data_IF_592144912451
#
_entry.id   IF_592144912451
#
_cell.length_a   1.000
_cell.length_b   1.000
_cell.length_c   1.000
_cell.angle_alpha   90.00
_cell.angle_beta   90.00
_cell.angle_gamma   90.00
#
_symmetry.space_group_name_H-M   'P 1'
#
loop_
_entity.id
_entity.type
_entity.pdbx_description
1 polymer ?
#
# COMPACT_ATOMS: atom_id res chain seq x y z
N UNK A 1 16.75 23.31 9.60
CA UNK A 1 15.65 23.57 8.52
C UNK A 1 14.79 22.62 8.46
N UNK A 2 14.16 21.91 9.23
CA UNK A 2 13.67 20.35 8.84
C UNK A 2 12.10 20.45 9.58
N UNK A 3 10.93 21.47 10.08
CA UNK A 3 10.23 21.48 10.37
C UNK A 3 8.87 21.23 9.52
N UNK A 4 9.12 22.06 8.23
CA UNK A 4 8.11 22.09 7.28
C UNK A 4 7.53 20.78 6.74
N UNK A 5 8.24 19.95 6.28
CA UNK A 5 8.01 18.64 5.91
C UNK A 5 6.97 17.89 6.64
N UNK A 6 6.92 18.12 7.56
CA UNK A 6 6.24 17.28 8.83
C UNK A 6 4.91 17.48 8.91
N UNK A 7 3.75 18.63 8.76
CA UNK A 7 2.68 19.21 8.90
C UNK A 7 1.97 19.30 7.42
N UNK A 8 2.38 18.80 6.58
CA UNK A 8 2.28 18.86 4.90
C UNK A 8 1.88 16.82 4.49
N UNK A 9 2.64 16.56 4.76
CA UNK A 9 2.11 14.62 4.99
C UNK A 9 1.14 14.32 5.62
N UNK A 10 0.53 14.91 6.86
CA UNK A 10 -0.24 14.70 7.46
C UNK A 10 -1.64 15.01 7.28
N UNK A 11 -1.87 15.70 5.62
CA UNK A 11 -2.43 16.14 5.03
C UNK A 11 -3.27 15.18 3.77
N UNK A 12 -2.36 14.47 3.34
CA UNK A 12 -2.90 13.48 2.08
C UNK A 12 -3.22 12.21 2.53
N UNK A 13 -2.95 11.80 3.85
CA UNK A 13 -4.01 10.48 4.13
C UNK A 13 -5.00 10.25 4.23
N UNK A 14 -5.45 9.78 3.76
CA UNK A 14 -6.91 9.64 4.14
C UNK A 14 -7.29 9.66 5.39
N UNK A 15 -8.50 9.74 5.78
CA UNK A 15 -8.69 10.06 7.43
C UNK A 15 -9.41 8.47 7.47
N UNK A 16 -9.54 8.22 6.89
CA UNK A 16 -9.54 6.16 6.96
C UNK A 16 -9.11 5.56 5.64
N UNK A 17 -8.12 4.88 6.18
CA UNK A 17 -7.48 4.21 5.23
C UNK A 17 -8.47 3.17 4.53
N UNK A 18 -7.88 2.48 3.35
CA UNK A 18 -8.71 1.34 3.11
C UNK A 18 -8.37 0.03 3.55
N UNK A 19 -9.34 -1.28 4.18
CA UNK A 19 -8.97 -1.99 4.78
C UNK A 19 -8.94 -3.47 4.12
N UNK A 20 -8.33 -3.82 5.03
CA UNK A 20 -7.91 -5.81 4.07
C UNK A 20 -9.94 -6.29 3.88
N UNK A 21 -10.89 -5.69 4.71
CA UNK A 21 -12.33 -6.54 4.76
C UNK A 21 -12.52 -5.40 3.67
N UNK A 22 -12.34 -4.24 3.27
CA UNK A 22 -13.27 -3.59 2.16
C UNK A 22 -12.57 -3.95 1.12
N UNK A 23 -11.63 -4.32 0.88
CA UNK A 23 -10.69 -5.18 -0.36
C UNK A 23 -11.48 -6.10 -0.62
N UNK A 24 -11.78 -7.26 0.34
CA UNK A 24 -12.07 -8.75 0.00
C UNK A 24 -13.94 -8.07 -0.27
N UNK A 25 -14.53 -7.21 0.04
CA UNK A 25 -16.00 -7.40 0.27
C UNK A 25 -15.94 -6.66 -1.36
N UNK A 26 -15.24 -5.89 -2.00
CA UNK A 26 -14.94 -5.18 -3.48
C UNK A 26 -14.43 -6.36 -4.27
N UNK A 27 -13.96 -7.44 -3.81
CA UNK A 27 -12.95 -8.10 -4.67
C UNK A 27 -11.85 -7.62 -5.14
N UNK A 28 -10.81 -6.80 -4.49
CA UNK A 28 -9.94 -6.28 -4.93
C UNK A 28 -8.82 -6.97 -4.18
N UNK A 29 -7.78 -6.78 -4.98
CA UNK A 29 -6.03 -7.63 -4.80
C UNK A 29 -5.60 -6.61 -3.89
N UNK A 30 -4.57 -6.51 -3.89
CA UNK A 30 -3.70 -5.39 -2.54
C UNK A 30 -2.34 -5.45 -3.83
N UNK A 31 -2.18 -4.42 -4.37
CA UNK A 31 -1.15 -3.88 -5.21
C UNK A 31 -0.03 -3.70 -4.65
N UNK A 32 1.32 -4.00 -4.52
CA UNK A 32 2.77 -3.97 -3.99
C UNK A 32 3.55 -3.56 -5.15
N UNK A 33 4.32 -2.34 -4.83
CA UNK A 33 5.63 -2.04 -5.74
C UNK A 33 6.61 -1.64 -4.82
N UNK A 34 7.83 -2.01 -4.86
CA UNK A 34 9.27 -1.53 -4.37
C UNK A 34 9.99 -0.79 -5.10
N UNK A 35 9.85 0.38 -3.81
CA UNK A 35 10.50 1.97 -4.17
C UNK A 35 12.08 1.67 -4.76
N UNK A 36 12.86 0.11 -4.22
CA UNK A 36 14.52 0.03 -4.22
C UNK A 36 14.54 -0.60 -6.07
N UNK A 37 13.56 -1.42 -6.88
CA UNK A 37 13.65 -1.77 -7.80
C UNK A 37 12.75 -2.02 -9.10
N UNK A 38 11.82 -1.28 -8.30
CA UNK A 38 10.33 -1.38 -9.45
C UNK A 38 9.63 -2.57 -9.21
N UNK A 39 10.09 -3.60 -8.36
CA UNK A 39 9.69 -5.19 -8.66
C UNK A 39 7.75 -4.74 -8.13
N UNK A 40 7.43 -5.11 -9.06
CA UNK A 40 5.54 -5.14 -8.55
C UNK A 40 4.97 -6.40 -8.65
N UNK A 41 3.83 -6.53 -7.69
CA UNK A 41 3.26 -7.95 -7.60
C UNK A 41 1.37 -7.51 -7.06
N UNK A 42 0.83 -8.35 -7.86
CA UNK A 42 -0.59 -8.07 -6.50
C UNK A 42 -0.51 -9.34 -6.06
N UNK A 43 -1.31 -9.15 -4.67
CA UNK A 43 -1.44 -10.27 -3.47
C UNK A 43 -2.60 -9.96 -3.30
N UNK A 44 -3.69 -11.53 -3.49
CA UNK A 44 -4.67 -11.99 -2.74
C UNK A 44 -5.16 -11.58 -1.66
N UNK A 45 -6.31 -10.57 -1.39
CA UNK A 45 -6.41 -10.15 0.02
C UNK A 45 -6.94 -11.10 1.19
N UNK A 46 -7.41 -12.42 0.72
CA UNK A 46 -8.05 -13.06 1.51
C UNK A 46 -7.14 -13.88 2.11
N UNK A 47 -5.53 -14.19 2.09
CA UNK A 47 -4.70 -14.76 3.02
C UNK A 47 -4.28 -13.88 3.70
N UNK A 48 -3.66 -12.44 3.08
CA UNK A 48 -3.74 -11.34 3.61
C UNK A 48 -4.77 -10.88 5.18
N UNK A 49 -5.71 -11.02 4.75
CA UNK A 49 -7.00 -11.22 6.09
C UNK A 49 -6.59 -12.35 6.68
N UNK A 50 -6.68 -13.81 7.01
CA UNK A 50 -6.54 -14.29 7.63
C UNK A 50 -5.22 -14.25 8.77
N UNK A 51 -4.08 -13.79 7.95
CA UNK A 51 -3.07 -13.58 9.18
C UNK A 51 -3.30 -11.97 9.81
N UNK A 52 -3.62 -11.36 9.30
CA UNK A 52 -3.92 -10.21 9.75
C UNK A 52 -5.20 -9.15 10.30
N UNK A 53 -6.04 -9.76 10.24
CA UNK A 53 -7.59 -9.29 10.00
C UNK A 53 -8.06 -8.68 9.18
N UNK A 54 -9.66 -8.57 8.79
CA UNK A 54 -9.81 -7.82 8.12
C UNK A 54 -10.00 -6.36 8.58
N UNK A 55 -9.81 -5.74 9.79
CA UNK A 55 -9.48 -4.01 10.07
C UNK A 55 -7.91 -3.67 9.73
N UNK A 56 -7.16 -4.69 9.19
CA UNK A 56 -5.69 -4.51 8.85
C UNK A 56 -5.68 -3.29 7.76
N UNK A 57 -5.12 -2.16 7.87
CA UNK A 57 -4.90 -0.86 6.64
C UNK A 57 -4.12 -1.40 5.76
N UNK A 58 -4.27 -1.19 4.87
CA UNK A 58 -3.68 -1.60 3.23
C UNK A 58 -2.41 -0.90 2.95
N UNK A 59 -2.29 0.77 3.64
CA UNK A 59 -1.11 1.60 3.47
C UNK A 59 0.07 0.65 4.55
N UNK A 60 -0.74 0.57 5.82
CA UNK A 60 0.49 -0.34 6.55
C UNK A 60 1.32 -1.29 6.27
N UNK A 61 0.59 -2.45 5.56
CA UNK A 61 0.90 -3.82 4.77
C UNK A 61 2.98 -3.66 4.32
N UNK A 62 3.13 -2.66 3.60
CA UNK A 62 3.86 -2.23 3.29
C UNK A 62 4.83 -2.23 4.21
N UNK A 63 5.16 -2.20 5.09
CA UNK A 63 6.19 -1.90 6.32
C UNK A 63 6.38 -3.13 6.87
N UNK A 64 5.23 -3.93 6.25
CA UNK A 64 5.60 -5.72 7.17
C UNK A 64 6.25 -6.84 5.87
N UNK A 65 6.46 -5.81 4.68
CA UNK A 65 6.51 -6.68 3.57
C UNK A 65 8.65 -6.90 3.00
N UNK A 66 8.68 -7.77 2.53
CA UNK A 66 9.92 -7.76 1.52
C UNK A 66 10.32 -7.69 0.39
N UNK A 67 10.57 -7.39 -0.44
CA UNK A 67 10.47 -7.65 -2.03
C UNK A 67 11.68 -8.68 -2.14
N UNK A 68 10.95 -9.95 -2.78
CA UNK A 68 11.38 -11.14 -3.14
C UNK A 68 12.57 -10.85 -4.36
N UNK A 69 13.09 -9.61 -4.98
CA UNK A 69 14.05 -9.21 -6.10
C UNK A 69 15.02 -8.96 -5.37
N UNK A 70 14.61 -7.90 -4.33
CA UNK A 70 15.51 -7.39 -4.01
C UNK A 70 16.12 -6.98 -2.28
N UNK A 71 15.47 -7.66 -1.31
CA UNK A 71 15.47 -7.70 -0.49
C UNK A 71 14.89 -6.54 0.56
N UNK A 72 15.03 -5.54 -0.23
CA UNK A 72 14.17 -4.42 0.64
C UNK A 72 13.11 -4.54 1.23
N UNK A 73 12.70 -3.46 1.66
CA UNK A 73 11.60 -3.48 3.09
C UNK A 73 10.74 -1.88 2.70
N UNK A 74 11.68 -1.80 1.71
CA UNK A 74 10.68 -0.30 0.64
C UNK A 74 9.77 -0.77 0.01
N UNK A 75 8.07 -1.16 0.63
CA UNK A 75 7.36 -1.64 -0.27
C UNK A 75 6.48 -0.65 -0.07
N UNK A 76 5.86 -0.05 -0.79
CA UNK A 76 4.30 0.74 -0.74
C UNK A 76 3.29 -0.37 -1.61
N UNK A 77 2.12 -0.27 -0.73
CA UNK A 77 1.17 -0.90 -0.78
C UNK A 77 -0.36 -0.12 -0.95
N UNK A 78 -1.28 -0.50 -2.07
CA UNK A 78 -2.60 0.15 -2.08
C UNK A 78 -3.16 -1.04 -2.88
N UNK A 79 -4.59 -0.81 -2.72
CA UNK A 79 -5.73 -1.06 -3.43
C UNK A 79 -5.49 -1.08 -4.81
N UNK A 80 -5.79 -2.67 -5.95
CA UNK A 80 -5.95 -2.50 -7.06
C UNK A 80 -6.71 -2.56 -7.56
N UNK A 81 -7.58 -1.24 -7.60
CA UNK A 81 -8.26 -0.75 -8.63
C UNK A 81 -8.73 -0.67 -9.71
N UNK A 82 -9.47 -1.76 -10.93
CA UNK A 82 -9.54 -1.76 -12.28
C UNK A 82 -9.64 -0.25 -13.29
N UNK A 83 -9.83 0.45 -12.98
CA UNK A 83 -10.78 1.92 -13.64
C UNK A 83 -9.82 3.04 -13.50
N UNK A 84 -8.66 3.02 -12.90
CA UNK A 84 -7.63 4.06 -12.56
C UNK A 84 -6.08 2.88 -12.74
N UNK A 85 -5.95 3.05 -14.17
CA UNK A 85 -4.78 2.19 -14.75
C UNK A 85 -3.65 3.27 -14.14
N UNK A 86 -2.64 2.53 -13.36
CA UNK A 86 -1.42 2.82 -13.05
C UNK A 86 -1.52 4.36 -11.93
N UNK A 87 -2.88 4.35 -11.20
CA UNK A 87 -3.03 5.49 -10.18
C UNK A 87 -1.59 5.88 -9.36
N UNK A 88 -1.55 7.04 -10.55
CA UNK A 88 -0.21 7.92 -9.77
C UNK A 88 0.82 7.75 -8.50
N UNK A 89 1.41 6.81 -8.62
CA UNK A 89 2.50 7.26 -7.15
C UNK A 89 2.98 8.37 -7.14
N UNK A 90 2.27 9.56 -6.08
CA UNK A 90 2.95 10.68 -6.12
C UNK A 90 4.09 10.52 -6.14
N UNK A 91 5.26 10.45 -7.05
CA UNK A 91 6.25 10.84 -6.40
C UNK A 91 6.76 12.41 -5.98
N UNK A 92 6.56 12.76 -4.72
CA UNK A 92 7.15 14.06 -3.95
C UNK A 92 8.55 14.01 -4.26
N UNK A 93 8.90 14.72 -5.36
CA UNK A 93 10.35 15.25 -5.54
C UNK A 93 10.23 16.46 -4.59
#
# INVERSE_FOLDING_TARGET
MGAFKRRLTARHEPANPATLGDLASEGLQVFCWCHRCGHNAELDTAPLMARLGPMFPVPELGGRMRCTSCDARDVATRPAWPRHGGGQIARYG
#
